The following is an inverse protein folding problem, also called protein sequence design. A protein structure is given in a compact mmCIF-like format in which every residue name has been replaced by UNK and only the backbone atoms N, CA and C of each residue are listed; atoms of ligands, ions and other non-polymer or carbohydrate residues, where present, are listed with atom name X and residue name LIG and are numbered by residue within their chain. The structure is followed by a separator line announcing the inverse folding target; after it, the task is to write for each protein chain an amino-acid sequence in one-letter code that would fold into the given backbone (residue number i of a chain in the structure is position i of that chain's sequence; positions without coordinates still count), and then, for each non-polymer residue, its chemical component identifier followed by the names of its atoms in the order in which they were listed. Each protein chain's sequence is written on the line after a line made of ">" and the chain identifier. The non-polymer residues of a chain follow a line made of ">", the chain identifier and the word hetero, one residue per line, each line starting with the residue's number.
data_IF_813859286238
#
_entry.id   IF_813859286238
#
_cell.length_a   1.000
_cell.length_b   1.000
_cell.length_c   1.000
_cell.angle_alpha   90.00
_cell.angle_beta   90.00
_cell.angle_gamma   90.00
#
_symmetry.space_group_name_H-M   'P 1'
#
loop_
_entity.id
_entity.type
_entity.pdbx_description
1 polymer ?
#
# COMPACT_ATOMS: atom_id res chain seq x y z
N UNK A 1 -18.64 0.56 -16.60
CA UNK A 1 -18.15 1.49 -15.98
C UNK A 1 -18.81 2.77 -15.99
N UNK A 2 -19.22 3.41 -14.97
CA UNK A 2 -20.24 4.70 -15.21
C UNK A 2 -18.72 5.83 -14.20
N UNK A 3 -18.88 6.65 -15.06
CA UNK A 3 -18.15 7.74 -14.12
C UNK A 3 -19.25 8.97 -13.51
N UNK A 4 -18.69 9.40 -12.51
CA UNK A 4 -19.70 10.04 -11.91
C UNK A 4 -18.77 11.87 -12.58
N UNK A 5 -19.81 12.41 -12.98
CA UNK A 5 -18.97 14.08 -12.94
C UNK A 5 -18.30 14.42 -11.82
N UNK A 6 -17.46 15.19 -11.82
CA UNK A 6 -16.51 15.98 -10.57
C UNK A 6 -17.27 16.16 -9.59
N UNK A 7 -17.53 16.15 -8.42
CA UNK A 7 -18.58 17.09 -7.50
C UNK A 7 -17.76 18.05 -6.98
N UNK A 8 -16.29 18.16 -7.04
CA UNK A 8 -15.42 18.88 -5.61
C UNK A 8 -15.20 20.13 -6.38
N UNK A 9 -15.11 21.10 -5.72
CA UNK A 9 -14.44 22.45 -5.99
C UNK A 9 -13.09 22.90 -4.70
N UNK A 10 -11.93 21.92 -4.46
CA UNK A 10 -11.12 21.62 -3.86
C UNK A 10 -10.39 20.42 -4.08
N UNK A 11 -9.16 20.39 -2.99
CA UNK A 11 -8.02 18.79 -3.49
C UNK A 11 -9.23 17.93 -2.91
N UNK A 12 -8.50 17.05 -3.24
CA UNK A 12 -9.71 15.65 -3.38
C UNK A 12 -8.85 14.48 -2.51
N UNK A 13 -8.99 14.12 -1.66
CA UNK A 13 -8.19 12.82 -0.91
C UNK A 13 -9.07 11.37 -1.77
N UNK A 14 -8.02 10.70 -2.27
CA UNK A 14 -8.60 9.47 -2.64
C UNK A 14 -8.52 7.93 -1.79
N UNK A 15 -9.56 7.50 -1.77
CA UNK A 15 -9.21 6.23 -1.14
C UNK A 15 -9.84 5.13 -1.47
N UNK A 16 -10.00 3.86 -1.36
CA UNK A 16 -10.44 2.60 -2.03
C UNK A 16 -11.61 2.04 -1.11
N UNK A 17 -12.72 1.58 -1.17
CA UNK A 17 -12.94 0.85 -0.34
C UNK A 17 -13.48 -0.93 -1.84
N UNK A 18 -12.86 -1.62 -1.10
CA UNK A 18 -12.99 -3.16 -1.57
C UNK A 18 -13.86 -3.92 -0.44
N UNK A 19 -14.65 -4.58 -0.95
CA UNK A 19 -15.64 -5.81 -0.53
C UNK A 19 -14.99 -7.15 -1.01
N UNK A 20 -14.57 -8.35 -0.17
CA UNK A 20 -14.47 -9.53 -0.80
C UNK A 20 -15.41 -10.86 -0.22
N UNK A 21 -16.09 -11.71 -0.28
CA UNK A 21 -16.56 -12.35 0.30
C UNK A 21 -15.93 -13.75 0.95
N UNK A 22 -16.49 -13.83 1.81
CA UNK A 22 -15.75 -15.35 3.05
C UNK A 22 -15.04 -16.47 1.59
N UNK A 23 -15.55 -16.91 0.24
CA UNK A 23 -15.02 -17.92 -0.01
C UNK A 23 -13.86 -17.49 -1.24
N UNK A 24 -13.36 -16.20 -0.90
CA UNK A 24 -12.35 -15.91 -1.40
C UNK A 24 -11.43 -15.00 -1.24
N UNK A 25 -9.90 -14.53 -1.67
CA UNK A 25 -8.84 -13.96 -1.31
C UNK A 25 -8.78 -12.88 -2.34
N UNK A 26 -8.61 -11.70 -1.81
CA UNK A 26 -8.48 -10.51 -2.74
C UNK A 26 -6.91 -9.66 -2.69
N UNK A 27 -6.14 -9.94 -3.50
CA UNK A 27 -4.87 -8.74 -3.58
C UNK A 27 -5.57 -7.25 -4.29
N UNK A 28 -5.18 -6.12 -3.22
CA UNK A 28 -5.21 -5.42 -4.06
C UNK A 28 -4.35 -4.85 -4.93
N UNK A 29 -4.63 -3.84 -6.08
CA UNK A 29 -3.16 -3.48 -6.90
C UNK A 29 -3.14 -2.19 -7.54
N UNK A 30 -2.40 -0.95 -7.24
CA UNK A 30 -2.28 0.02 -7.81
C UNK A 30 -1.49 0.50 -8.59
N UNK A 31 -1.15 0.74 -9.92
CA UNK A 31 -0.17 1.02 -11.00
C UNK A 31 1.01 -0.15 -10.47
N UNK A 32 0.03 -1.32 -10.16
CA UNK A 32 1.38 -2.81 -10.09
C UNK A 32 1.82 -2.39 -8.84
N UNK A 33 1.50 -2.09 -8.06
CA UNK A 33 2.23 -1.77 -6.43
C UNK A 33 1.16 -2.49 -5.58
N UNK A 34 1.43 -3.45 -4.78
CA UNK A 34 0.61 -4.13 -3.76
C UNK A 34 0.26 -3.04 -2.71
N UNK A 35 -0.99 -3.08 -2.31
CA UNK A 35 -1.60 -2.27 -1.19
C UNK A 35 -1.75 -3.42 -0.53
N UNK A 36 -2.80 -4.16 -0.48
CA UNK A 36 -2.90 -5.25 0.62
C UNK A 36 -3.50 -6.56 0.17
N UNK A 37 -3.98 -7.55 0.87
CA UNK A 37 -4.31 -8.52 0.98
C UNK A 37 -5.63 -9.35 1.75
N UNK A 38 -6.84 -9.35 1.53
CA UNK A 38 -7.55 -10.32 2.36
C UNK A 38 -6.91 -11.47 2.72
N UNK A 39 -7.84 -12.04 3.92
CA UNK A 39 -7.21 -13.23 4.75
C UNK A 39 -8.64 -13.92 4.53
N UNK A 40 -8.12 -15.79 3.94
CA UNK A 40 -9.45 -16.07 3.88
C UNK A 40 -10.33 -16.11 4.60
N UNK A 41 -11.68 -16.64 4.36
CA UNK A 41 -12.66 -17.04 5.38
C UNK A 41 -13.52 -16.61 5.94
N UNK A 42 -13.09 -15.00 5.50
CA UNK A 42 -14.05 -13.78 6.09
C UNK A 42 -14.34 -12.53 5.14
N UNK A 43 -15.21 -12.61 5.26
CA UNK A 43 -16.23 -11.24 4.41
C UNK A 43 -15.08 -10.05 4.75
N UNK A 44 -14.40 -9.35 4.09
CA UNK A 44 -13.53 -8.22 4.26
C UNK A 44 -13.90 -7.03 3.31
N UNK A 45 -14.46 -5.96 4.34
CA UNK A 45 -14.44 -4.52 3.93
C UNK A 45 -12.99 -3.76 4.49
N UNK A 46 -12.92 -3.20 3.34
CA UNK A 46 -10.94 -2.39 3.76
C UNK A 46 -11.27 -1.76 2.99
N UNK A 47 -11.20 -0.61 3.71
CA UNK A 47 -10.50 0.59 3.53
C UNK A 47 -9.13 1.17 3.48
N UNK A 48 -8.75 1.37 1.97
CA UNK A 48 -7.36 1.96 1.99
C UNK A 48 -7.00 3.31 1.21
N UNK A 49 -6.19 4.08 2.11
CA UNK A 49 -5.91 5.20 1.54
C UNK A 49 -4.88 5.48 0.82
N UNK A 50 -5.27 5.53 -0.76
CA UNK A 50 -4.06 5.70 -1.87
C UNK A 50 -3.82 7.09 -2.54
N UNK A 51 -3.70 7.91 -2.15
CA UNK A 51 -3.71 9.44 -2.13
C UNK A 51 -2.27 9.58 -2.36
N UNK A 52 -1.65 9.09 -1.66
CA UNK A 52 0.18 9.14 -1.46
C UNK A 52 0.63 7.76 -2.82
N UNK A 53 -0.41 7.33 -3.22
CA UNK A 53 0.53 6.17 -4.16
C UNK A 53 -0.29 6.51 -5.48
N UNK A 54 -0.52 7.79 -5.75
CA UNK A 54 -1.03 8.00 -7.10
C UNK A 54 -0.22 8.78 -7.92
N UNK A 55 0.03 8.91 -9.54
CA UNK A 55 0.91 9.03 -10.61
C UNK A 55 0.27 10.66 -11.19
N UNK A 56 0.80 11.34 -12.00
CA UNK A 56 0.11 12.33 -12.52
C UNK A 56 0.04 11.21 -13.78
N UNK A 57 -1.28 11.30 -14.37
CA UNK A 57 -1.75 11.14 -15.28
C UNK A 57 -2.95 9.42 -15.12
N UNK A 58 -3.16 8.62 -15.80
CA UNK A 58 -3.90 7.61 -16.06
C UNK A 58 -3.37 6.76 -15.04
N UNK A 59 -4.08 6.37 -13.59
CA UNK A 59 -3.62 5.38 -12.76
C UNK A 59 -4.79 3.95 -12.67
N UNK A 60 -4.36 2.64 -12.81
CA UNK A 60 -5.16 1.72 -12.70
C UNK A 60 -5.05 0.92 -11.16
N UNK A 61 -6.20 0.84 -10.85
CA UNK A 61 -6.66 -0.07 -9.38
C UNK A 61 -7.25 -1.16 -10.38
N UNK A 62 -6.33 -2.73 -9.60
CA UNK A 62 -6.57 -3.69 -9.94
C UNK A 62 -7.29 -4.25 -8.61
N UNK A 63 -8.28 -5.18 -8.27
CA UNK A 63 -8.28 -6.13 -7.25
C UNK A 63 -8.69 -7.68 -7.80
N UNK A 64 -7.65 -8.17 -7.58
CA UNK A 64 -7.65 -9.67 -8.41
C UNK A 64 -8.35 -10.50 -7.11
N UNK A 65 -9.37 -11.21 -7.57
CA UNK A 65 -9.84 -12.67 -6.63
C UNK A 65 -9.92 -13.69 -7.34
N UNK A 66 -9.85 -14.53 -6.19
CA UNK A 66 -9.48 -16.12 -6.70
C UNK A 66 -9.84 -16.57 -4.89
N UNK A 67 -9.49 -18.03 -5.35
CA UNK A 67 -9.55 -19.45 -4.33
C UNK A 67 -8.24 -19.14 -3.35
N UNK A 68 -8.73 -19.50 -2.36
CA UNK A 68 -7.45 -19.26 -1.14
C UNK A 68 -6.08 -20.54 -1.48
N UNK A 69 -5.24 -20.00 -1.32
CA UNK A 69 -3.99 -21.29 -1.49
C UNK A 69 -3.71 -21.16 -2.94
N UNK A 70 -4.13 -20.37 -4.21
CA UNK A 70 -3.83 -20.19 -5.33
C UNK A 70 -2.62 -18.73 -5.39
N UNK A 71 -2.33 -19.08 -6.83
CA UNK A 71 -1.36 -17.97 -7.16
C UNK A 71 -2.29 -17.13 -8.03
N UNK A 72 -2.69 -15.75 -7.32
CA UNK A 72 -3.60 -14.60 -8.05
C UNK A 72 -3.16 -14.28 -9.12
N UNK A 73 -1.36 -14.19 -9.53
CA UNK A 73 -0.92 -13.62 -10.99
C UNK A 73 -1.00 -14.88 -11.91
N UNK A 74 -1.87 -16.04 -11.60
CA UNK A 74 -1.87 -17.10 -12.83
C UNK A 74 -2.96 -16.44 -13.50
N UNK A 75 -2.81 -17.01 -15.02
CA UNK A 75 -4.07 -17.00 -15.81
C UNK A 75 -5.39 -17.63 -14.96
N UNK A 76 -6.17 -16.51 -15.39
CA UNK A 76 -8.16 -17.26 -15.06
C UNK A 76 -8.51 -18.36 -15.89
N UNK A 77 -8.76 -19.48 -15.32
CA UNK A 77 -8.88 -20.97 -15.51
C UNK A 77 -10.30 -20.94 -15.18
N UNK A 78 -10.97 -21.99 -15.64
CA UNK A 78 -12.60 -22.18 -15.12
C UNK A 78 -12.42 -23.02 -14.28
N UNK A 79 -13.18 -22.62 -12.85
CA UNK A 79 -13.15 -22.97 -11.52
C UNK A 79 -14.25 -24.40 -11.78
N UNK A 80 -13.59 -25.51 -11.20
CA UNK A 80 -14.27 -26.74 -11.07
C UNK A 80 -15.60 -26.84 -10.34
N UNK A 81 -16.68 -27.66 -11.10
CA UNK A 81 -17.84 -27.46 -10.17
C UNK A 81 -18.67 -25.84 -9.97
N UNK A 82 -19.60 -26.17 -9.27
CA UNK A 82 -20.52 -25.21 -8.94
C UNK A 82 -19.54 -24.27 -7.75
N UNK A 83 -19.89 -22.85 -8.48
CA UNK A 83 -18.87 -21.93 -7.65
C UNK A 83 -19.60 -21.56 -6.30
N UNK A 84 -18.28 -20.77 -5.31
CA UNK A 84 -18.54 -20.91 -3.56
C UNK A 84 -19.72 -20.13 -3.71
N UNK A 85 -20.63 -20.19 -2.92
CA UNK A 85 -22.33 -19.44 -3.14
C UNK A 85 -21.41 -18.17 -2.22
N UNK A 86 -20.82 -17.70 -1.54
CA UNK A 86 -20.19 -16.53 -0.68
C UNK A 86 -18.92 -15.53 -1.71
N UNK A 87 -18.98 -16.20 -3.37
CA UNK A 87 -17.60 -15.66 -4.03
C UNK A 87 -18.44 -14.43 -4.89
N UNK A 88 -18.25 -12.96 -4.22
CA UNK A 88 -18.40 -12.12 -4.71
C UNK A 88 -17.19 -11.43 -4.12
N UNK A 89 -17.03 -9.92 -5.17
CA UNK A 89 -15.82 -8.67 -4.70
C UNK A 89 -16.91 -7.31 -5.40
N UNK A 90 -16.35 -6.57 -5.15
CA UNK A 90 -16.30 -4.69 -5.36
C UNK A 90 -15.11 -4.06 -5.42
N UNK A 91 -15.39 -3.41 -6.22
CA UNK A 91 -13.98 -2.00 -5.49
C UNK A 91 -14.70 -0.98 -5.80
N UNK A 92 -14.05 -0.20 -4.91
CA UNK A 92 -15.03 1.40 -5.37
C UNK A 92 -14.02 2.51 -4.63
N UNK A 93 -14.12 3.63 -5.67
CA UNK A 93 -12.70 4.55 -5.83
C UNK A 93 -13.81 5.80 -5.20
N UNK A 94 -13.24 6.50 -3.70
CA UNK A 94 -13.62 7.38 -3.66
C UNK A 94 -13.10 8.69 -3.59
N UNK A 95 -13.19 9.77 -3.61
CA UNK A 95 -12.90 10.74 -3.17
C UNK A 95 -13.77 11.66 -1.81
N UNK A 96 -12.63 11.60 -1.03
CA UNK A 96 -12.91 12.74 0.25
C UNK A 96 -12.97 14.56 0.20
N UNK A 97 -14.22 14.71 0.09
CA UNK A 97 -14.15 16.28 0.18
C UNK A 97 -14.08 16.46 1.63
N UNK A 98 -13.30 17.65 2.28
CA UNK A 98 -12.83 18.13 3.61
C UNK A 98 -13.46 19.85 3.76
N UNK A 99 -13.91 19.97 4.18
CA UNK A 99 -14.30 20.93 4.92
C UNK A 99 -14.09 21.64 5.96
N UNK A 100 -13.86 22.94 6.29
CA UNK A 100 -13.30 23.36 7.98
C UNK A 100 -14.51 24.58 8.05
N UNK A 101 -14.93 24.55 8.89
CA UNK A 101 -15.90 25.45 9.68
C UNK A 101 -15.86 25.87 11.44
N UNK A 102 -15.00 27.11 11.59
CA UNK A 102 -14.33 26.74 12.77
C UNK A 102 -13.68 26.14 13.07
N UNK A 103 -13.41 25.47 14.44
CA UNK A 103 -12.91 24.49 14.91
C UNK A 103 -13.32 22.99 14.63
N UNK A 104 -14.23 22.95 13.37
CA UNK A 104 -14.98 21.54 13.00
C UNK A 104 -14.11 21.18 11.55
N UNK A 105 -13.63 20.11 11.78
CA UNK A 105 -13.28 19.03 10.57
C UNK A 105 -14.14 18.26 10.17
N UNK A 106 -15.21 18.58 8.90
CA UNK A 106 -15.91 17.90 8.19
C UNK A 106 -15.59 17.11 7.05
N UNK A 107 -15.60 15.71 6.64
CA UNK A 107 -14.95 14.99 5.70
C UNK A 107 -16.20 14.03 5.09
N UNK A 108 -16.21 14.70 3.65
CA UNK A 108 -17.82 13.39 2.66
C UNK A 108 -16.81 12.59 2.47
N UNK A 109 -16.94 11.36 1.77
CA UNK A 109 -16.77 10.60 1.14
C UNK A 109 -17.66 10.40 -0.56
N UNK A 110 -17.25 10.57 -1.57
CA UNK A 110 -17.83 10.61 -2.80
C UNK A 110 -17.28 9.36 -3.28
N UNK A 111 -18.27 8.49 -3.99
CA UNK A 111 -18.21 7.28 -4.82
C UNK A 111 -17.55 7.71 -6.11
N UNK A 112 -16.54 7.78 -7.12
CA UNK A 112 -16.56 8.05 -8.00
C UNK A 112 -16.36 6.92 -9.25
N UNK A 113 -15.81 6.06 -9.22
CA UNK A 113 -16.55 4.94 -10.19
C UNK A 113 -16.19 3.11 -8.87
N UNK A 114 -16.98 2.24 -9.72
CA UNK A 114 -17.35 1.41 -8.83
C UNK A 114 -17.07 0.33 -9.98
N UNK A 115 -16.55 -0.80 -9.71
CA UNK A 115 -16.95 -2.35 -10.19
C UNK A 115 -16.68 -3.59 -8.99
N UNK A 116 -17.81 -4.45 -9.87
CA UNK A 116 -18.33 -5.42 -8.64
C UNK A 116 -18.72 -6.53 -9.90
N UNK A 117 -18.47 -7.44 -8.57
CA UNK A 117 -18.94 -9.04 -9.30
C UNK A 117 -19.36 -9.99 -8.73
N UNK A 118 -20.02 -10.79 -8.93
CA UNK A 118 -20.74 -12.03 -8.00
C UNK A 118 -20.79 -13.39 -8.61
N UNK A 119 -20.54 -14.29 -8.27
CA UNK A 119 -20.65 -15.58 -9.00
C UNK A 119 -21.93 -15.92 -9.45
N UNK A 120 -22.68 -15.21 -8.68
CA UNK A 120 -24.24 -15.96 -8.55
C UNK A 120 -24.99 -15.45 -10.26
N UNK A 121 -24.55 -14.29 -10.33
CA UNK A 121 -24.55 -13.28 -11.27
C UNK A 121 -23.84 -13.87 -12.63
N UNK A 122 -22.78 -14.11 -12.54
CA UNK A 122 -21.92 -14.71 -13.43
C UNK A 122 -22.71 -15.74 -14.51
N UNK A 123 -22.32 -15.57 -15.88
CA UNK A 123 -22.82 -17.02 -16.49
C UNK A 123 -21.83 -17.71 -16.42
N UNK A 124 -22.36 -19.39 -15.86
CA UNK A 124 -21.16 -20.55 -16.23
C UNK A 124 -20.65 -20.62 -17.85
N UNK A 125 -18.82 -21.14 -18.05
CA UNK A 125 -18.18 -21.69 -16.65
C UNK A 125 -17.96 -20.65 -15.96
N UNK A 126 -17.84 -20.10 -14.51
CA UNK A 126 -17.24 -19.32 -13.33
C UNK A 126 -15.01 -19.16 -13.79
N UNK A 127 -14.81 -18.03 -14.01
CA UNK A 127 -13.61 -18.08 -14.17
C UNK A 127 -12.62 -17.14 -13.21
N UNK A 128 -11.83 -18.17 -12.42
CA UNK A 128 -10.49 -17.38 -11.87
C UNK A 128 -9.51 -17.33 -12.13
N UNK A 129 -8.70 -17.15 -11.50
CA UNK A 129 -8.98 -15.33 -10.63
C UNK A 129 -9.61 -14.37 -11.66
N UNK A 130 -10.93 -13.86 -10.71
CA UNK A 130 -11.44 -12.74 -11.40
C UNK A 130 -10.69 -11.04 -11.62
N UNK A 131 -11.06 -10.43 -12.14
CA UNK A 131 -9.95 -9.08 -12.02
C UNK A 131 -11.15 -7.98 -12.03
N UNK A 132 -11.71 -6.86 -10.77
CA UNK A 132 -12.19 -5.71 -10.86
C UNK A 132 -10.92 -4.68 -11.31
N UNK A 133 -11.60 -3.55 -12.34
CA UNK A 133 -10.82 -2.63 -12.77
C UNK A 133 -10.98 -1.31 -12.67
N UNK A 134 -10.72 -0.44 -12.35
CA UNK A 134 -11.00 0.96 -12.06
C UNK A 134 -9.79 1.85 -12.59
N UNK A 135 -10.03 2.31 -13.69
CA UNK A 135 -8.90 3.24 -14.61
C UNK A 135 -9.43 4.66 -14.15
N UNK A 136 -8.79 5.38 -13.81
CA UNK A 136 -8.90 7.20 -13.38
C UNK A 136 -7.99 7.95 -13.53
N UNK A 137 -8.21 8.95 -13.34
CA UNK A 137 -6.58 10.16 -13.24
C UNK A 137 -7.44 11.18 -12.44
N UNK A 138 -6.36 11.34 -11.51
CA UNK A 138 -6.53 11.97 -9.96
C UNK A 138 -6.71 13.90 -10.76
N UNK A 139 -6.91 14.52 -9.56
CA UNK A 139 -7.22 15.72 -9.67
C UNK A 139 -5.77 16.16 -10.13
N UNK A 140 -5.18 17.16 -10.79
CA UNK A 140 -4.40 18.07 -11.33
C UNK A 140 -3.26 18.40 -9.82
N UNK A 141 -3.83 18.82 -8.77
CA UNK A 141 -3.10 19.49 -7.92
C UNK A 141 -2.78 17.90 -7.21
N UNK A 142 -2.79 16.85 -7.11
CA UNK A 142 -2.56 15.60 -6.60
C UNK A 142 -0.88 15.44 -6.58
N UNK A 143 -0.32 15.65 -5.75
CA UNK A 143 1.17 14.98 -5.74
C UNK A 143 1.41 13.89 -5.97
N UNK A 144 2.67 13.37 -7.09
CA UNK A 144 2.94 12.64 -7.79
C UNK A 144 3.72 11.23 -6.17
N UNK A 145 3.62 10.32 -6.55
CA UNK A 145 4.54 9.38 -6.20
C UNK A 145 5.89 9.16 -6.32
N UNK A 146 6.89 9.58 -5.29
CA UNK A 146 7.85 9.48 -5.79
C UNK A 146 8.99 8.54 -6.58
N UNK A 147 8.21 7.49 -6.10
CA UNK A 147 8.87 6.04 -6.76
C UNK A 147 8.49 6.00 -8.24
N UNK A 148 7.07 7.11 -9.16
CA UNK A 148 6.31 7.38 -10.42
C UNK A 148 7.90 7.87 -11.34
N UNK A 149 9.09 8.57 -10.85
CA UNK A 149 10.01 9.59 -11.10
C UNK A 149 11.37 8.60 -10.90
N UNK A 150 11.38 7.15 -10.42
CA UNK A 150 12.40 6.90 -9.94
C UNK A 150 12.85 5.43 -11.07
N UNK A 151 14.34 5.37 -11.44
CA UNK A 151 14.91 4.77 -12.37
C UNK A 151 14.39 3.40 -12.39
N UNK A 152 14.17 2.68 -13.51
CA UNK A 152 14.30 1.89 -13.44
C UNK A 152 15.85 0.61 -13.33
N UNK A 153 15.67 -0.38 -12.19
CA UNK A 153 16.89 -0.99 -11.71
C UNK A 153 16.90 -2.77 -12.42
N UNK A 154 17.89 -3.12 -12.63
CA UNK A 154 17.99 -4.46 -12.52
C UNK A 154 17.66 -5.35 -11.16
N UNK A 155 17.14 -6.36 -11.14
CA UNK A 155 16.67 -6.91 -9.88
C UNK A 155 17.56 -7.49 -9.11
N UNK A 156 18.70 -7.76 -9.50
CA UNK A 156 20.03 -8.59 -9.00
C UNK A 156 20.84 -7.76 -8.23
N UNK A 157 20.65 -6.19 -8.95
CA UNK A 157 21.57 -5.17 -7.73
C UNK A 157 20.43 -4.41 -7.42
N UNK A 158 19.66 -4.65 -7.45
CA UNK A 158 18.37 -3.85 -6.68
C UNK A 158 18.09 -4.84 -5.35
N UNK A 159 18.42 -6.01 -5.29
CA UNK A 159 18.01 -7.14 -4.01
C UNK A 159 19.18 -6.62 -2.92
N UNK A 160 20.06 -6.74 -3.44
CA UNK A 160 21.52 -6.54 -2.91
C UNK A 160 21.55 -5.21 -1.93
N UNK A 161 21.23 -3.81 -2.85
CA UNK A 161 21.50 -2.74 -2.42
C UNK A 161 20.13 -2.39 -1.35
N UNK A 162 18.79 -3.14 -2.15
CA UNK A 162 17.74 -2.49 -0.81
C UNK A 162 18.08 -3.21 0.84
N UNK A 163 18.81 -4.67 0.50
CA UNK A 163 18.75 -5.22 1.87
C UNK A 163 19.44 -4.61 2.78
N UNK A 164 20.99 -3.90 1.67
CA UNK A 164 21.96 -3.32 2.60
C UNK A 164 21.64 -2.23 3.43
N UNK A 165 20.50 -1.44 2.45
CA UNK A 165 19.95 -0.17 2.97
C UNK A 165 19.12 -0.37 4.29
N UNK A 166 18.26 -1.47 4.25
CA UNK A 166 17.38 -2.06 5.36
C UNK A 166 18.11 -2.52 6.10
N UNK A 167 19.33 -3.23 6.10
CA UNK A 167 20.44 -3.39 7.30
C UNK A 167 21.17 -1.99 7.92
N UNK A 168 20.96 -0.98 7.41
CA UNK A 168 21.80 0.20 8.12
C UNK A 168 20.84 0.44 8.42
N UNK A 169 19.19 0.98 8.43
CA UNK A 169 18.52 1.35 9.05
C UNK A 169 17.49 0.26 10.08
N UNK A 170 18.17 -0.94 10.40
CA UNK A 170 18.05 -1.55 11.20
C UNK A 170 19.20 -1.37 12.51
N UNK A 171 19.83 -1.02 11.38
CA UNK A 171 21.09 -1.18 12.76
C UNK A 171 20.89 0.17 13.72
N UNK A 172 20.34 1.34 12.44
CA UNK A 172 20.29 2.79 13.47
C UNK A 172 19.42 2.60 14.45
N UNK A 173 18.08 1.84 14.36
CA UNK A 173 17.29 1.79 15.32
C UNK A 173 17.62 0.83 16.80
N UNK A 174 18.20 -0.18 16.29
CA UNK A 174 19.18 -0.91 17.10
C UNK A 174 20.34 0.07 18.54
N UNK A 175 20.81 0.99 17.81
CA UNK A 175 21.89 1.45 17.95
C UNK A 175 21.24 2.65 18.72
N UNK A 176 19.85 3.34 17.89
CA UNK A 176 19.17 4.10 19.27
C UNK A 176 19.42 5.56 18.65
N UNK A 177 20.47 6.00 16.93
CA UNK A 177 20.17 6.62 16.66
C UNK A 177 19.22 7.29 15.17
N UNK A 178 18.33 8.23 16.06
CA UNK A 178 17.21 7.92 15.64
C UNK A 178 17.20 9.35 14.40
N UNK A 179 18.00 10.40 15.01
CA UNK A 179 18.45 11.59 13.81
C UNK A 179 18.46 10.74 12.42
N UNK A 180 19.42 9.78 12.26
CA UNK A 180 19.78 9.00 11.39
C UNK A 180 18.78 8.12 10.79
N UNK A 181 17.91 7.29 11.61
CA UNK A 181 16.62 6.74 10.82
C UNK A 181 15.75 7.55 10.51
N UNK A 182 15.32 9.08 11.10
CA UNK A 182 14.60 10.09 10.94
C UNK A 182 15.10 10.40 9.18
N UNK A 183 16.51 10.79 9.42
CA UNK A 183 17.14 11.44 7.52
C UNK A 183 17.20 10.39 6.74
N UNK A 184 16.85 9.07 7.49
CA UNK A 184 16.59 8.03 6.33
C UNK A 184 15.34 7.74 5.04
N UNK A 185 14.10 8.53 6.28
CA UNK A 185 12.64 8.17 6.05
C UNK A 185 12.11 9.07 5.31
N UNK A 186 12.99 10.69 5.44
CA UNK A 186 12.92 12.00 5.30
C UNK A 186 11.69 12.05 3.64
N UNK A 187 12.33 11.52 2.81
CA UNK A 187 11.47 11.95 1.62
C UNK A 187 10.07 11.35 1.74
N UNK A 188 10.28 9.62 2.73
CA UNK A 188 8.61 9.82 2.95
C UNK A 188 7.68 10.71 3.53
N UNK A 189 8.57 10.93 4.61
CA UNK A 189 7.67 12.19 5.05
C UNK A 189 7.16 13.55 3.96
N UNK A 190 8.95 14.09 3.18
CA UNK A 190 8.33 15.19 2.90
C UNK A 190 7.03 14.87 1.65
N UNK A 191 6.63 13.52 1.19
CA UNK A 191 5.60 12.97 0.49
C UNK A 191 4.28 13.17 0.84
N UNK A 192 4.74 12.47 2.28
CA UNK A 192 3.21 12.55 3.13
C UNK A 192 2.79 13.92 3.05
N UNK A 193 3.46 15.11 3.39
CA UNK A 193 3.23 16.37 3.69
C UNK A 193 2.46 17.01 2.73
N UNK A 194 3.35 16.77 1.45
CA UNK A 194 2.23 17.06 0.40
C UNK A 194 0.89 16.32 0.00
N UNK A 195 0.59 15.35 0.12
CA UNK A 195 -0.54 14.91 -0.11
C UNK A 195 -1.27 14.81 1.05
N UNK A 196 -1.47 15.31 2.35
CA UNK A 196 -1.98 15.67 3.09
C UNK A 196 -1.60 16.98 3.79
N UNK A 197 -1.90 18.17 3.06
CA UNK A 197 -1.79 19.13 3.89
C UNK A 197 -2.15 20.27 4.83
N UNK A 198 -3.43 19.14 5.03
CA UNK A 198 -4.41 19.26 6.77
C UNK A 198 -3.42 18.63 7.60
N UNK A 199 -3.14 17.80 7.10
CA UNK A 199 -2.12 17.08 8.48
C UNK A 199 -0.75 17.93 9.03
N UNK A 200 0.47 16.94 9.73
CA UNK A 200 1.66 17.94 10.31
C UNK A 200 2.16 17.61 9.02
N UNK A 201 3.11 18.69 9.13
CA UNK A 201 3.98 19.28 8.24
C UNK A 201 5.26 17.71 8.38
N UNK A 202 6.31 17.68 7.19
CA UNK A 202 7.43 16.78 7.55
C UNK A 202 8.38 17.02 8.66
N UNK A 203 8.79 18.11 9.35
CA UNK A 203 8.81 18.70 10.86
C UNK A 203 8.01 17.70 11.78
N UNK A 204 6.93 18.30 12.14
CA UNK A 204 6.40 17.82 13.04
C UNK A 204 5.96 16.31 12.44
N UNK A 205 5.62 15.65 11.70
CA UNK A 205 5.70 13.75 11.65
C UNK A 205 6.78 13.02 12.07
N UNK A 206 8.23 14.66 11.51
CA UNK A 206 9.67 13.95 11.76
C UNK A 206 9.47 13.81 13.83
N UNK A 207 9.08 14.60 14.13
CA UNK A 207 9.28 14.79 15.93
C UNK A 207 8.31 13.65 16.75
N UNK A 208 7.21 13.28 15.48
CA UNK A 208 6.05 12.58 15.92
C UNK A 208 6.54 11.17 16.05
N UNK A 209 7.25 10.84 14.86
CA UNK A 209 7.60 9.95 14.94
C UNK A 209 9.24 9.28 15.29
N UNK A 210 9.88 10.29 15.51
CA UNK A 210 11.40 9.82 17.07
C UNK A 210 10.69 9.62 18.27
N UNK A 211 9.44 10.68 18.76
CA UNK A 211 8.80 10.42 19.79
C UNK A 211 8.30 9.22 19.77
N UNK A 212 7.65 8.75 18.75
CA UNK A 212 6.94 7.28 19.27
C UNK A 212 7.97 6.18 19.20
N UNK A 213 9.24 6.31 18.79
CA UNK A 213 10.09 5.41 18.73
C UNK A 213 11.03 5.50 20.24
N UNK A 214 11.12 6.73 20.16
CA UNK A 214 11.67 7.17 22.05
C UNK A 214 10.66 5.82 22.87
N UNK A 215 9.84 6.64 22.73
CA UNK A 215 8.81 5.86 24.08
C UNK A 215 8.96 4.25 23.79
N UNK A 216 8.88 4.03 22.48
CA UNK A 216 8.86 1.83 22.35
C UNK A 216 10.11 2.07 23.02
N UNK A 217 11.45 2.62 22.48
CA UNK A 217 12.48 2.12 23.12
C UNK A 217 12.80 2.23 24.61
N UNK A 218 12.08 3.06 25.29
CA UNK A 218 12.15 2.79 27.17
C UNK A 218 11.62 1.64 27.19
N UNK A 219 10.67 0.90 26.41
CA UNK A 219 10.34 -0.46 27.09
C UNK A 219 10.78 -1.42 27.53
N UNK A 220 10.55 -2.22 28.43
CA UNK A 220 11.37 -3.47 28.09
C UNK A 220 11.15 -4.24 27.19
N UNK A 221 11.95 -4.99 26.66
CA UNK A 221 12.16 -5.89 25.96
C UNK A 221 12.18 -5.26 24.10
N UNK A 222 12.63 -4.13 24.25
CA UNK A 222 12.88 -3.20 22.89
C UNK A 222 14.07 -3.69 22.24
N UNK A 223 12.86 -4.48 20.92
CA UNK A 223 13.92 -4.91 19.60
C UNK A 223 13.70 -4.51 18.07
N UNK A 224 14.36 -4.72 17.42
CA UNK A 224 14.37 -4.52 16.25
C UNK A 224 15.13 -5.43 15.51
N UNK A 225 14.19 -6.38 14.80
CA UNK A 225 14.70 -7.60 13.83
C UNK A 225 14.73 -7.42 12.65
N UNK A 226 15.73 -7.66 11.73
CA UNK A 226 15.32 -7.51 10.51
C UNK A 226 15.82 -9.60 9.71
N UNK A 227 14.81 -9.87 9.36
CA UNK A 227 15.04 -11.15 8.58
C UNK A 227 16.12 -10.89 7.53
N UNK A 228 16.97 -12.93 7.89
CA UNK A 228 17.44 -13.00 6.76
C UNK A 228 17.33 -12.90 5.30
N UNK A 229 18.06 -12.72 4.54
CA UNK A 229 17.59 -12.49 3.02
C UNK A 229 17.39 -13.79 2.66
N UNK A 230 17.74 -14.83 3.07
CA UNK A 230 18.16 -16.54 2.62
C UNK A 230 16.70 -16.95 3.39
N UNK A 231 15.91 -16.14 4.24
CA UNK A 231 14.59 -16.46 4.10
C UNK A 231 13.49 -15.35 4.14
N UNK A 232 13.87 -14.66 3.36
CA UNK A 232 12.97 -13.49 2.45
C UNK A 232 12.41 -13.27 0.98
N UNK A 233 11.69 -12.67 0.81
CA UNK A 233 11.49 -12.99 -0.84
C UNK A 233 11.80 -11.20 -1.24
N UNK A 234 12.57 -10.76 -1.64
CA UNK A 234 12.78 -9.60 -2.79
C UNK A 234 11.42 -9.03 -4.22
N UNK A 235 10.67 -8.34 -3.66
CA UNK A 235 9.27 -7.78 -4.66
C UNK A 235 10.29 -6.40 -5.57
N UNK A 236 10.03 -6.77 -6.31
CA UNK A 236 9.87 -5.57 -7.28
C UNK A 236 8.46 -5.45 -8.12
N UNK A 237 8.03 -4.13 -8.20
CA UNK A 237 6.93 -3.74 -8.29
C UNK A 237 7.01 -2.55 -9.23
N UNK A 238 6.06 -1.50 -9.54
CA UNK A 238 5.66 -0.49 -10.64
C UNK A 238 7.15 -0.69 -11.65
N UNK A 239 6.75 -1.47 -12.47
CA UNK A 239 7.87 -1.82 -13.65
C UNK A 239 8.86 -1.85 -13.30
N UNK A 240 9.38 -2.21 -11.94
CA UNK A 240 11.45 -2.29 -11.92
C UNK A 240 11.53 -0.82 -11.11
N UNK A 241 10.02 0.02 -10.55
CA UNK A 241 10.97 1.45 -9.49
C UNK A 241 10.82 1.37 -8.53
N UNK A 242 10.03 0.28 -7.61
CA UNK A 242 9.58 -0.13 -6.15
C UNK A 242 10.08 -1.02 -5.94
N UNK A 243 10.79 -0.92 -5.07
CA UNK A 243 11.32 -2.56 -4.35
C UNK A 243 11.35 -2.73 -3.05
N UNK A 244 10.34 -3.75 -2.46
CA UNK A 244 10.98 -4.39 -1.23
C UNK A 244 11.48 -5.97 -0.58
N UNK A 245 11.80 -5.78 0.32
CA UNK A 245 12.01 -7.07 1.09
C UNK A 245 10.90 -7.60 2.01
N UNK A 246 9.63 -8.97 1.80
CA UNK A 246 8.93 -9.24 2.28
C UNK A 246 9.59 -10.65 2.78
N UNK A 247 8.52 -11.41 3.88
CA UNK A 247 8.18 -12.52 4.70
C UNK A 247 7.81 -13.68 3.66
N UNK A 248 7.18 -15.31 4.17
CA UNK A 248 6.71 -15.73 3.25
C UNK A 248 5.16 -15.81 3.30
N UNK A 249 5.05 -14.63 3.94
CA UNK A 249 3.44 -14.12 4.14
C UNK A 249 3.60 -13.00 3.39
N UNK A 250 4.38 -12.52 2.45
CA UNK A 250 4.47 -10.93 2.05
C UNK A 250 4.50 -9.75 2.84
N UNK A 251 5.02 -9.98 4.41
CA UNK A 251 4.65 -8.99 5.76
C UNK A 251 6.50 -8.15 5.05
N UNK A 252 6.70 -7.09 5.81
CA UNK A 252 7.59 -6.49 6.16
C UNK A 252 9.11 -6.84 6.54
N UNK A 253 9.99 -7.56 6.06
CA UNK A 253 10.52 -8.07 7.18
C UNK A 253 11.97 -7.18 7.97
N UNK A 254 11.69 -6.24 8.00
CA UNK A 254 11.95 -5.28 9.62
C UNK A 254 11.19 -5.11 10.00
N UNK A 255 11.08 -5.51 11.73
CA UNK A 255 10.12 -5.04 12.41
C UNK A 255 10.53 -4.49 14.11
N UNK A 256 10.15 -3.77 14.18
CA UNK A 256 10.13 -3.20 16.03
C UNK A 256 9.56 -3.51 17.13
N UNK A 257 9.57 -3.57 18.31
CA UNK A 257 8.74 -3.72 19.16
C UNK A 257 8.95 -3.75 20.55
N UNK A 258 8.40 -4.49 21.15
CA UNK A 258 8.80 -5.50 22.64
C UNK A 258 8.29 -6.30 22.75
N UNK A 259 8.42 -6.94 24.17
CA UNK A 259 8.13 -8.33 24.32
C UNK A 259 6.56 -8.44 24.31
N UNK A 260 5.34 -7.70 23.99
CA UNK A 260 4.09 -7.63 23.94
C UNK A 260 3.79 -7.46 22.82
N UNK A 261 4.81 -6.72 21.77
CA UNK A 261 3.95 -6.36 20.37
C UNK A 261 4.90 -6.14 19.72
N UNK A 262 4.94 -6.73 18.67
CA UNK A 262 5.76 -6.01 17.35
C UNK A 262 4.82 -5.77 15.94
N UNK A 263 5.72 -4.61 15.20
CA UNK A 263 5.18 -3.78 14.01
C UNK A 263 6.49 -3.99 13.09
N UNK A 264 5.54 -4.57 11.86
CA UNK A 264 6.30 -4.22 10.76
C UNK A 264 6.82 -2.70 10.12
N UNK A 265 7.99 -2.75 10.06
CA UNK A 265 7.86 -1.41 9.58
C UNK A 265 7.94 -1.57 7.73
N UNK A 266 6.88 -0.96 7.14
CA UNK A 266 6.62 -1.02 5.34
C UNK A 266 7.69 -0.40 5.03
N UNK A 267 8.74 -0.67 4.49
CA UNK A 267 10.06 0.64 3.80
C UNK A 267 10.14 0.06 2.50
N UNK A 268 9.64 0.81 1.54
CA UNK A 268 10.09 0.59 -0.19
C UNK A 268 10.88 1.15 -0.86
N UNK A 269 11.79 0.95 -1.30
CA UNK A 269 12.67 1.65 -1.97
C UNK A 269 12.44 2.00 -3.61
N UNK A 270 13.14 2.87 -4.01
CA UNK A 270 13.27 3.46 -5.35
C UNK A 270 14.80 4.14 -5.48
N UNK A 271 15.03 3.87 -6.82
CA UNK A 271 16.52 4.45 -7.41
C UNK A 271 16.32 5.77 -7.79
N UNK A 272 16.39 7.22 -6.86
CA UNK A 272 16.36 8.52 -6.91
C UNK A 272 17.37 8.91 -7.24
N UNK A 273 17.85 9.53 -8.14
CA UNK A 273 18.94 10.61 -8.66
C UNK A 273 20.23 9.48 -8.37
N UNK A 274 20.20 8.47 -8.99
CA UNK A 274 21.50 7.56 -8.73
C UNK A 274 21.17 6.94 -7.23
N UNK A 275 20.60 7.29 -6.23
CA UNK A 275 20.83 6.79 -4.74
C UNK A 275 19.51 6.11 -4.32
N UNK A 276 19.76 4.94 -3.43
CA UNK A 276 18.58 4.29 -2.85
C UNK A 276 17.74 5.05 -1.85
N UNK A 277 16.17 5.52 -1.81
CA UNK A 277 15.59 6.22 -1.31
C UNK A 277 14.56 5.66 -0.62
N UNK A 278 14.39 5.53 0.53
CA UNK A 278 12.93 5.01 0.95
C UNK A 278 11.67 6.27 0.82
N UNK A 279 10.62 5.26 -0.24
CA UNK A 279 9.70 6.44 -1.27
C UNK A 279 8.32 5.81 -0.12
N UNK A 280 8.25 5.13 0.39
CA UNK A 280 7.03 4.41 1.24
C UNK A 280 7.42 3.59 2.63
#
# INVERSE_FOLDING_TARGET
>A
MELNPDPFRGPVLYGLEIESGDALVAETWLNRVMLGRTQPGKAAAQSIPIHHDLVVGENLVEVVLGPPGRDLSALPVAFPGAPPSGAHGMVELQGDETRIDGDQLTVTSHPLARDRWDAREAEPPIVLPHRLRIAFKPDHLTASAPWAAGQRADPREAADATYAELRRVAGLLQSGNLDGFAWATARRREHMARCYPLGPDAAQQQQDDVAAIVSMRAKPGFSAELLPSTRAHFRVQADGRLFDWVDGQGEPILTIGTSDRRHALNLQFSLLDGRWTIVR
#
